data_IF_714153240043
#
_entry.id   IF_714153240043
#
_cell.length_a   1.000
_cell.length_b   1.000
_cell.length_c   1.000
_cell.angle_alpha   90.00
_cell.angle_beta   90.00
_cell.angle_gamma   90.00
#
_symmetry.space_group_name_H-M   'P 1'
#
loop_
_entity.id
_entity.type
_entity.pdbx_description
1 polymer ?
#
# COMPACT_ATOMS: atom_id res chain seq x y z
N UNK A 1 2.22 3.18 -4.99
CA UNK A 1 2.08 3.88 -6.49
C UNK A 1 0.56 4.53 -6.36
N UNK A 2 0.55 5.82 -6.43
CA UNK A 2 -0.95 6.50 -7.08
C UNK A 2 -0.49 7.92 -7.87
N UNK A 3 -1.72 8.21 -8.43
CA UNK A 3 -1.68 9.13 -9.56
C UNK A 3 -2.17 10.75 -8.66
N UNK A 4 -2.76 10.55 -7.28
CA UNK A 4 -3.62 11.41 -6.70
C UNK A 4 -3.00 11.65 -5.23
N UNK A 5 -1.39 12.33 -5.07
CA UNK A 5 -0.62 12.15 -4.07
C UNK A 5 -1.38 12.53 -2.87
N UNK A 6 -2.15 13.97 -3.50
CA UNK A 6 -3.08 14.50 -2.44
C UNK A 6 -3.91 14.14 -1.56
N UNK A 7 -3.92 12.64 -2.04
CA UNK A 7 -5.26 11.44 -0.61
C UNK A 7 -4.47 10.94 -0.14
N UNK A 8 -3.10 10.79 -0.01
CA UNK A 8 -2.11 10.57 1.03
C UNK A 8 -3.01 10.60 2.31
N UNK A 9 -2.88 11.86 2.87
CA UNK A 9 -3.63 12.04 4.05
C UNK A 9 -4.62 10.71 4.42
N UNK A 10 -5.34 10.54 3.38
CA UNK A 10 -6.73 9.83 3.68
C UNK A 10 -6.39 8.70 3.52
N UNK A 11 -5.49 7.53 3.92
CA UNK A 11 -5.11 6.53 3.79
C UNK A 11 -5.20 5.91 4.90
N UNK A 12 -6.04 5.01 4.98
CA UNK A 12 -6.59 3.65 6.04
C UNK A 12 -6.14 2.73 6.35
N UNK A 13 -6.04 2.22 4.68
CA UNK A 13 -5.69 0.39 4.41
C UNK A 13 -4.71 0.76 2.69
N UNK A 14 -3.97 -0.28 2.83
CA UNK A 14 -3.68 -0.86 1.51
C UNK A 14 -4.19 -2.29 0.93
N UNK A 15 -4.36 -2.21 -0.32
CA UNK A 15 -5.31 -3.39 -0.76
C UNK A 15 -4.33 -3.98 -1.91
N UNK A 16 -4.55 -5.57 -1.45
CA UNK A 16 -4.05 -6.39 -2.45
C UNK A 16 -4.96 -7.17 -3.20
N UNK A 17 -4.49 -8.21 -3.95
CA UNK A 17 -5.14 -8.70 -4.72
C UNK A 17 -4.93 -10.29 -4.04
N UNK A 18 -6.31 -11.19 -3.74
CA UNK A 18 -6.19 -12.83 -3.84
C UNK A 18 -5.72 -13.41 -5.27
N UNK A 19 -5.71 -12.97 -6.26
CA UNK A 19 -5.21 -13.32 -7.66
C UNK A 19 -3.81 -12.69 -7.98
N UNK A 20 -3.21 -12.27 -7.52
CA UNK A 20 -2.27 -11.47 -8.12
C UNK A 20 -0.84 -12.45 -7.23
N UNK A 21 -0.05 -12.87 -7.86
CA UNK A 21 1.29 -13.34 -7.44
C UNK A 21 2.05 -12.20 -6.67
N UNK A 22 3.02 -12.19 -5.64
CA UNK A 22 3.53 -11.25 -4.93
C UNK A 22 5.14 -12.11 -4.43
N UNK A 23 6.03 -11.31 -4.58
CA UNK A 23 7.08 -12.02 -4.24
C UNK A 23 7.75 -10.64 -3.27
N UNK A 24 8.78 -10.69 -2.48
CA UNK A 24 10.09 -10.25 -1.96
C UNK A 24 11.06 -10.06 -2.51
N UNK A 25 11.53 -8.75 -2.57
CA UNK A 25 12.62 -8.37 -3.39
C UNK A 25 13.79 -7.57 -2.27
N UNK A 26 15.11 -7.64 -2.72
CA UNK A 26 15.88 -6.91 -2.43
C UNK A 26 16.61 -6.05 -2.86
N UNK A 27 16.74 -4.97 -2.97
CA UNK A 27 17.73 -3.95 -3.72
C UNK A 27 19.11 -4.09 -3.43
N UNK A 28 19.49 -4.45 -4.78
CA UNK A 28 20.79 -4.68 -5.10
C UNK A 28 22.00 -3.42 -5.55
N UNK A 29 21.16 -2.57 -5.95
CA UNK A 29 21.86 -1.63 -6.39
C UNK A 29 20.99 -0.05 -6.70
N UNK A 30 20.89 0.76 -6.45
CA UNK A 30 20.41 2.18 -7.00
C UNK A 30 21.04 3.64 -7.63
N UNK A 31 20.83 3.97 -8.76
CA UNK A 31 21.29 5.02 -9.13
C UNK A 31 21.09 6.30 -8.74
N UNK A 32 19.79 6.28 -7.89
CA UNK A 32 19.45 7.56 -7.51
C UNK A 32 19.94 7.56 -5.72
N UNK A 33 20.37 8.86 -5.45
CA UNK A 33 20.63 8.88 -3.91
C UNK A 33 19.45 9.47 -2.84
N UNK A 34 18.24 8.97 -3.85
CA UNK A 34 17.04 8.89 -2.66
C UNK A 34 15.69 7.59 -3.10
N UNK A 35 15.47 7.47 -2.38
CA UNK A 35 14.44 6.39 -2.31
C UNK A 35 14.74 4.97 -2.00
N UNK A 36 14.69 3.99 -2.67
CA UNK A 36 15.18 2.48 -1.98
C UNK A 36 16.39 2.80 -2.24
N UNK A 37 17.37 2.15 -1.28
CA UNK A 37 18.84 1.93 -1.29
C UNK A 37 19.29 0.25 -1.44
N UNK A 38 20.41 -0.51 -1.83
CA UNK A 38 20.74 -1.53 -1.41
C UNK A 38 20.78 -1.90 -0.34
N UNK A 39 19.89 -2.96 -0.24
CA UNK A 39 20.23 -4.08 1.01
C UNK A 39 18.72 -3.79 1.47
N UNK A 40 18.13 -2.89 1.18
CA UNK A 40 16.18 -2.95 1.45
C UNK A 40 15.09 -3.76 0.97
N UNK A 41 14.42 -3.69 1.36
CA UNK A 41 13.60 -5.05 0.97
C UNK A 41 12.05 -4.49 1.02
N UNK A 42 11.93 -4.98 -0.16
CA UNK A 42 10.60 -4.62 -0.99
C UNK A 42 9.87 -5.55 -1.93
N UNK A 43 8.09 -5.38 -1.63
CA UNK A 43 7.53 -6.32 -2.11
C UNK A 43 6.67 -6.03 -2.95
N UNK A 44 6.23 -6.32 -4.33
CA UNK A 44 6.08 -6.35 -5.72
C UNK A 44 4.75 -6.92 -6.01
N UNK A 45 3.92 -6.72 -6.91
CA UNK A 45 3.17 -7.94 -7.30
C UNK A 45 4.07 -8.47 -8.07
N UNK A 46 4.59 -9.78 -8.66
CA UNK A 46 5.94 -10.27 -9.44
C UNK A 46 5.70 -9.99 -10.64
N UNK A 47 4.42 -9.90 -11.50
CA UNK A 47 4.41 -8.94 -12.91
C UNK A 47 4.89 -7.63 -12.82
N UNK A 48 4.82 -6.80 -12.11
CA UNK A 48 5.15 -5.51 -11.92
C UNK A 48 6.50 -4.69 -11.49
N UNK A 49 6.76 -6.24 -11.14
CA UNK A 49 8.41 -5.31 -10.47
C UNK A 49 9.62 -5.28 -10.81
N UNK A 50 9.67 -5.29 -12.53
CA UNK A 50 10.64 -5.10 -13.50
C UNK A 50 10.62 -3.98 -13.82
N UNK A 51 9.45 -3.69 -14.00
CA UNK A 51 8.83 -2.11 -14.60
C UNK A 51 9.07 -1.32 -13.73
N UNK A 52 8.66 -1.84 -12.27
CA UNK A 52 8.85 -1.12 -10.96
C UNK A 52 9.89 -0.23 -10.68
N UNK A 53 10.96 -1.30 -10.81
CA UNK A 53 12.67 -1.11 -10.39
C UNK A 53 13.21 -0.51 -11.68
N UNK A 54 12.58 -0.69 -13.13
CA UNK A 54 13.23 0.27 -14.26
C UNK A 54 12.79 2.37 -13.88
N UNK A 55 11.61 1.94 -13.44
CA UNK A 55 11.11 3.31 -13.13
C UNK A 55 11.91 4.03 -12.00
N UNK A 56 11.95 3.39 -11.04
CA UNK A 56 12.49 3.92 -10.05
C UNK A 56 14.22 4.19 -9.86
N UNK A 57 14.69 3.32 -11.30
CA UNK A 57 16.23 2.90 -11.40
C UNK A 57 16.78 2.75 -10.10
N UNK A 58 16.46 1.25 -9.66
CA UNK A 58 17.19 0.49 -9.10
C UNK A 58 16.93 -0.85 -9.53
N UNK A 59 18.11 -1.82 -9.04
CA UNK A 59 17.84 -3.35 -9.58
C UNK A 59 17.65 -4.29 -8.44
N UNK A 60 16.34 -4.53 -8.61
CA UNK A 60 15.80 -6.22 -7.43
C UNK A 60 15.99 -7.23 -7.37
N UNK A 61 16.94 -8.09 -6.69
CA UNK A 61 16.61 -9.40 -6.62
C UNK A 61 15.56 -9.94 -6.20
N UNK A 62 15.10 -10.95 -6.89
CA UNK A 62 13.43 -12.12 -6.05
C UNK A 62 14.05 -12.92 -4.79
N UNK A 63 13.31 -12.70 -3.42
CA UNK A 63 14.12 -13.26 -2.48
C UNK A 63 13.21 -14.75 -2.81
N UNK A 64 11.78 -14.71 -2.31
CA UNK A 64 11.00 -15.35 -2.51
C UNK A 64 9.14 -14.95 -2.56
N UNK A 65 8.62 -16.01 -2.77
CA UNK A 65 7.06 -15.62 -2.85
C UNK A 65 6.40 -14.92 -1.63
N UNK A 66 5.42 -13.98 -1.65
CA UNK A 66 4.83 -13.61 -0.40
C UNK A 66 3.39 -14.21 -0.46
N UNK A 67 2.62 -14.77 0.31
CA UNK A 67 1.51 -15.33 0.18
C UNK A 67 0.49 -14.20 0.53
N UNK A 68 -0.81 -14.66 0.23
CA UNK A 68 -1.77 -13.91 0.27
C UNK A 68 -2.55 -13.77 2.21
N UNK A 69 -2.41 -14.58 2.75
CA UNK A 69 -2.45 -14.82 4.23
C UNK A 69 -0.88 -14.14 5.06
N UNK A 70 0.23 -14.25 4.34
CA UNK A 70 1.32 -13.36 5.17
C UNK A 70 0.56 -11.61 4.53
N UNK A 71 0.73 -11.10 3.54
CA UNK A 71 -0.25 -10.06 3.45
C UNK A 71 -1.15 -10.01 3.99
N UNK A 72 -2.38 -10.59 4.36
CA UNK A 72 -3.58 -10.47 5.12
C UNK A 72 -3.31 -9.73 6.60
N UNK A 73 -2.10 -10.56 6.83
CA UNK A 73 -1.52 -10.36 8.48
C UNK A 73 -0.70 -9.09 8.64
N UNK A 74 -0.13 -9.02 7.51
CA UNK A 74 0.29 -7.24 7.98
C UNK A 74 -0.35 -6.25 8.76
N UNK A 75 0.61 -5.35 9.03
CA UNK A 75 0.22 -4.31 9.78
C UNK A 75 1.03 -3.03 9.83
N UNK A 76 0.91 -2.18 8.54
CA UNK A 76 2.06 -1.14 7.78
C UNK A 76 2.23 0.40 8.92
N UNK A 77 3.08 0.93 8.91
CA UNK A 77 2.52 2.50 9.16
C UNK A 77 2.46 3.06 8.19
N UNK A 78 1.51 4.59 8.66
CA UNK A 78 1.52 5.55 7.90
C UNK A 78 2.63 6.49 7.28
N UNK A 79 3.20 6.64 5.90
CA UNK A 79 3.91 7.51 5.33
C UNK A 79 4.21 8.67 5.95
N UNK A 80 3.28 9.15 6.11
CA UNK A 80 3.36 10.23 7.75
C UNK A 80 3.26 10.38 8.57
N UNK A 81 3.09 8.75 9.18
CA UNK A 81 4.14 8.40 10.58
C UNK A 81 4.36 9.56 11.79
N UNK A 82 4.09 10.15 12.38
CA UNK A 82 5.24 11.12 13.10
C UNK A 82 4.94 12.43 12.72
N UNK A 83 4.20 12.79 11.63
CA UNK A 83 4.48 14.34 10.76
C UNK A 83 3.43 15.09 11.85
N UNK A 84 4.24 16.22 12.69
CA UNK A 84 2.86 17.27 13.16
C UNK A 84 2.71 16.31 14.75
N UNK A 85 3.70 14.88 14.71
CA UNK A 85 2.77 14.65 16.14
C UNK A 85 1.39 13.02 15.58
N UNK A 86 0.93 13.48 14.42
CA UNK A 86 0.09 12.47 14.03
C UNK A 86 0.41 11.18 13.33
N UNK A 87 -0.51 10.40 12.42
CA UNK A 87 -0.50 9.28 11.60
C UNK A 87 -0.14 8.26 12.62
N UNK A 88 -0.31 8.22 13.76
CA UNK A 88 0.22 7.13 14.80
C UNK A 88 -0.20 6.10 14.39
N UNK A 89 -1.65 5.89 13.88
CA UNK A 89 -2.62 4.69 13.38
C UNK A 89 -2.04 4.00 12.88
N UNK A 90 -2.37 2.23 12.92
CA UNK A 90 -2.21 1.16 12.34
C UNK A 90 -2.51 1.43 10.82
N UNK A 91 -1.97 1.37 9.59
CA UNK A 91 -2.65 0.61 8.53
C UNK A 91 -2.70 -0.61 7.80
N UNK A 92 -3.58 -1.32 8.42
CA UNK A 92 -3.73 -2.38 7.85
C UNK A 92 -4.11 -3.11 6.47
N UNK A 93 -3.37 -4.53 6.42
CA UNK A 93 -4.25 -4.67 4.26
C UNK A 93 -5.58 -4.74 4.56
N UNK A 94 -6.11 -4.74 2.95
CA UNK A 94 -7.15 -5.23 2.91
C UNK A 94 -7.23 -6.28 1.51
N UNK A 95 -8.39 -7.32 1.68
CA UNK A 95 -8.03 -7.79 0.12
C UNK A 95 -9.39 -6.57 -0.81
N UNK A 96 -8.73 -6.59 -1.96
CA UNK A 96 -9.42 -5.70 -2.86
C UNK A 96 -9.39 -6.14 -4.29
N UNK A 97 -10.69 -6.39 -4.87
CA UNK A 97 -10.98 -7.03 -6.68
C UNK A 97 -10.34 -5.91 -7.02
N UNK A 98 -10.57 -4.52 -6.86
CA UNK A 98 -10.46 -3.65 -7.98
C UNK A 98 -8.38 -3.48 -8.53
N UNK A 99 -7.79 -4.32 -6.90
CA UNK A 99 -6.18 -4.69 -7.55
C UNK A 99 -6.17 -5.15 -8.52
N UNK A 100 -5.17 -5.11 -9.37
CA UNK A 100 -4.43 -6.04 -10.74
C UNK A 100 -3.14 -5.63 -11.13
N UNK A 101 -2.96 -6.52 -11.60
CA UNK A 101 -1.39 -6.39 -12.06
C UNK A 101 -1.24 -5.95 -13.74
N UNK A 102 -1.88 -4.93 -13.61
CA UNK A 102 -1.38 -3.87 -15.10
C UNK A 102 -1.00 -3.34 -14.95
N UNK A 103 -1.16 -2.67 -13.74
CA UNK A 103 -0.50 -1.12 -13.65
C UNK A 103 0.16 -0.84 -11.88
N UNK A 104 1.05 0.07 -11.89
CA UNK A 104 1.69 0.18 -10.92
C UNK A 104 2.41 -0.56 -10.33
N UNK A 105 2.18 -1.03 -8.98
CA UNK A 105 2.94 -1.86 -8.05
C UNK A 105 2.20 -3.33 -7.38
N UNK A 106 0.87 -3.24 -8.03
CA UNK A 106 -0.12 -4.53 -7.53
C UNK A 106 -0.63 -4.04 -5.84
N UNK A 107 -0.19 -2.75 -5.38
CA UNK A 107 -0.85 -2.44 -4.11
C UNK A 107 -1.32 -0.89 -4.63
N UNK A 108 -2.70 -1.28 -3.92
CA UNK A 108 -3.52 0.20 -3.56
C UNK A 108 -3.76 1.09 -2.58
N UNK A 109 -3.25 2.10 -2.13
CA UNK A 109 -3.19 2.85 -1.18
C UNK A 109 -4.60 3.38 -1.25
N UNK A 110 -5.39 2.76 -0.02
CA UNK A 110 -7.13 2.89 0.75
C UNK A 110 -7.73 4.19 0.69
N UNK A 111 -7.78 5.12 0.59
CA UNK A 111 -8.42 6.45 1.34
C UNK A 111 -10.09 6.45 0.91
N UNK A 112 -11.13 5.91 1.61
CA UNK A 112 -12.35 6.01 1.80
C UNK A 112 -12.90 6.83 1.71
N UNK A 113 -12.51 8.14 2.12
CA UNK A 113 -13.38 9.52 1.79
C UNK A 113 -12.90 10.33 0.74
N UNK A 114 -12.17 9.48 -0.83
CA UNK A 114 -11.90 10.04 -1.72
C UNK A 114 -11.91 9.51 -2.96
N UNK A 115 -12.64 8.24 -2.71
CA UNK A 115 -12.68 7.27 -4.55
C UNK A 115 -13.86 6.29 -4.10
N UNK A 116 -14.64 6.33 -4.79
CA UNK A 116 -16.06 4.63 -4.60
C UNK A 116 -14.84 3.52 -4.62
N UNK A 117 -13.91 2.83 -5.17
CA UNK A 117 -13.41 1.64 -5.12
C UNK A 117 -13.04 1.52 -3.85
N UNK A 118 -12.11 2.89 -3.33
CA UNK A 118 -11.89 2.64 -1.90
C UNK A 118 -12.73 2.47 -0.82
N UNK A 119 -13.80 2.96 -1.12
CA UNK A 119 -14.86 3.45 -0.18
C UNK A 119 -14.96 1.69 -0.14
N UNK A 120 -15.69 1.06 -1.10
CA UNK A 120 -16.05 0.29 -1.60
C UNK A 120 -15.34 -1.07 -0.69
N UNK A 121 -14.16 -0.87 -0.80
CA UNK A 121 -13.14 -2.26 -0.05
C UNK A 121 -13.19 -1.99 1.29
N UNK A 122 -13.21 -0.56 1.86
CA UNK A 122 -12.80 -0.10 3.38
C UNK A 122 -14.41 -0.92 4.15
N UNK A 123 -15.77 -0.46 3.44
CA UNK A 123 -16.60 -0.76 4.04
C UNK A 123 -16.70 -2.48 3.67
N UNK A 124 -16.68 -3.02 2.94
CA UNK A 124 -16.16 -4.60 2.55
C UNK A 124 -15.65 -5.57 3.77
N UNK A 125 -14.51 -4.35 4.27
CA UNK A 125 -13.33 -4.87 5.31
C UNK A 125 -13.95 -4.01 7.10
N UNK A 126 -14.53 -3.73 6.84
CA UNK A 126 -15.31 -3.16 8.18
C UNK A 126 -15.54 -4.00 9.33
N UNK A 127 -16.34 -5.42 9.10
CA UNK A 127 -16.49 -6.18 9.91
C UNK A 127 -14.83 -7.48 10.82
N UNK A 128 -14.11 -6.81 9.54
CA UNK A 128 -12.84 -7.68 9.95
C UNK A 128 -12.09 -6.98 10.71
N UNK A 129 -11.93 -5.57 10.31
CA UNK A 129 -11.11 -4.53 10.63
C UNK A 129 -11.49 -4.24 12.77
N UNK A 130 -13.05 -4.35 12.77
CA UNK A 130 -13.28 -4.33 13.95
C UNK A 130 -13.07 -5.58 14.63
N UNK A 131 -12.83 -6.73 14.15
CA UNK A 131 -12.34 -7.66 15.46
C UNK A 131 -10.83 -7.51 15.36
N UNK A 132 -10.05 -6.75 14.34
CA UNK A 132 -8.26 -6.27 15.05
C UNK A 132 -8.63 -5.12 15.56
N UNK A 133 -9.73 -5.22 16.08
CA UNK A 133 -9.54 -3.52 16.82
C UNK A 133 -8.95 -2.02 16.33
N UNK A 134 -9.48 -1.97 15.13
CA UNK A 134 -9.00 -1.02 13.82
C UNK A 134 -10.26 -0.37 13.89
N UNK A 135 -9.81 1.30 14.30
CA UNK A 135 -11.08 2.57 14.27
C UNK A 135 -11.42 2.67 12.61
N UNK A 136 -12.29 2.29 12.20
CA UNK A 136 -12.81 1.94 11.11
C UNK A 136 -13.88 3.25 10.43
N UNK A 137 -13.74 4.31 11.50
CA UNK A 137 -14.09 5.89 11.03
C UNK A 137 -13.57 6.54 10.30
N UNK A 138 -14.23 6.43 9.37
CA UNK A 138 -13.95 7.36 8.06
C UNK A 138 -13.50 8.90 7.93
N UNK A 139 -11.92 9.39 8.00
CA UNK A 139 -11.77 10.59 8.37
C UNK A 139 -11.71 11.44 7.38
N UNK A 140 -12.61 12.81 7.50
CA UNK A 140 -12.77 13.63 6.50
C UNK A 140 -11.42 14.86 6.74
N UNK A 141 -10.86 14.20 6.00
CA UNK A 141 -9.21 15.73 6.29
C UNK A 141 -9.12 16.60 5.68
N UNK A 142 -9.84 16.86 4.71
CA UNK A 142 -9.86 17.84 3.80
C UNK A 142 -11.25 18.84 4.48
N UNK A 143 -11.66 19.83 4.32
CA UNK A 143 -12.66 20.78 4.42
C UNK A 143 -13.26 21.10 3.52
N UNK A 144 -14.33 22.23 3.32
CA UNK A 144 -15.61 22.62 2.52
C UNK A 144 -14.47 23.66 1.79
N UNK A 145 -13.16 23.93 1.96
CA UNK A 145 -12.46 25.14 1.08
C UNK A 145 -11.48 23.98 0.26
N UNK A 146 -11.00 22.76 0.45
CA UNK A 146 -10.58 22.34 -0.75
C UNK A 146 -9.23 22.16 -0.23
#
# INVERSE_FOLDING_TARGET
WTTTPWTIPGNRAVSYSLRVAYGLYEVTAAENAFGPQPGEKLIFADALAEESAAKAKVTLNRLHSVSAEQLGSLTLSHPFKGLAGGYEFPVPMVAGEHVTDEAGTGFVHTAPSHGREDFDAWMDAVAELLKRGVDTTIPFPVDDAG
#
